data_IF_739665803563
#
_entry.id   IF_739665803563
#
_cell.length_a   1.000
_cell.length_b   1.000
_cell.length_c   1.000
_cell.angle_alpha   90.00
_cell.angle_beta   90.00
_cell.angle_gamma   90.00
#
_symmetry.space_group_name_H-M   'P 1'
#
loop_
_entity.id
_entity.type
_entity.pdbx_description
1 polymer ?
#
# COMPACT_ATOMS: atom_id res chain seq x y z
N UNK A 1 -7.33 28.66 108.83
CA UNK A 1 -5.86 27.79 108.85
C UNK A 1 -6.66 26.61 107.21
N UNK A 2 -7.48 25.83 107.18
CA UNK A 2 -8.40 25.34 106.52
C UNK A 2 -7.93 25.30 105.13
N UNK A 3 -9.23 26.92 104.85
CA UNK A 3 -9.40 27.31 103.60
C UNK A 3 -8.58 27.68 102.63
N UNK A 4 -6.96 28.46 103.43
CA UNK A 4 -6.16 28.82 102.76
C UNK A 4 -5.44 27.77 102.08
N UNK A 5 -4.58 26.47 103.15
CA UNK A 5 -4.41 25.13 102.67
C UNK A 5 -5.16 24.33 101.13
N UNK A 6 -6.66 24.66 101.40
CA UNK A 6 -7.21 23.73 100.09
C UNK A 6 -6.98 24.78 99.03
N UNK A 7 -6.68 26.48 99.26
CA UNK A 7 -6.53 27.35 97.85
C UNK A 7 -5.14 27.14 97.28
N UNK A 8 -4.21 27.21 97.73
CA UNK A 8 -2.69 26.52 97.72
C UNK A 8 -2.41 24.97 96.91
N UNK A 9 -3.17 24.20 97.59
CA UNK A 9 -3.60 22.67 96.49
C UNK A 9 -4.19 23.01 95.19
N UNK A 10 -5.22 23.83 95.26
CA UNK A 10 -5.76 23.97 94.18
C UNK A 10 -5.60 24.84 93.27
N UNK A 11 -4.72 25.46 93.42
CA UNK A 11 -3.67 26.16 92.46
C UNK A 11 -2.24 25.40 92.66
N UNK A 12 -1.67 24.78 92.74
CA UNK A 12 -0.67 23.99 92.50
C UNK A 12 -0.98 22.99 91.52
N UNK A 13 -2.30 22.46 91.55
CA UNK A 13 -3.03 21.11 90.79
C UNK A 13 -3.56 21.89 89.37
N UNK A 14 -3.73 23.19 89.29
CA UNK A 14 -3.82 23.41 88.14
C UNK A 14 -3.13 23.76 87.43
N UNK A 15 -1.72 24.47 88.59
CA UNK A 15 -0.71 24.42 87.60
C UNK A 15 0.44 23.57 86.98
N UNK A 16 0.22 22.37 87.89
CA UNK A 16 0.38 20.86 87.14
C UNK A 16 -0.25 20.55 85.41
N UNK A 17 -1.53 20.68 85.65
CA UNK A 17 -2.37 20.60 84.66
C UNK A 17 -2.18 21.41 83.63
N UNK A 18 -1.99 22.33 84.19
CA UNK A 18 -1.44 23.34 82.73
C UNK A 18 0.34 23.29 81.52
N UNK A 19 0.64 23.13 83.42
CA UNK A 19 2.20 22.19 82.52
C UNK A 19 1.92 21.05 81.39
N UNK A 20 1.19 20.15 81.99
CA UNK A 20 0.89 19.01 81.16
C UNK A 20 0.18 19.45 79.65
N UNK A 21 -0.84 20.35 79.82
CA UNK A 21 -1.38 20.93 78.18
C UNK A 21 -0.24 21.38 77.67
N UNK A 22 0.79 22.10 77.48
CA UNK A 22 1.54 22.72 77.01
C UNK A 22 2.67 21.73 76.54
N UNK A 23 3.01 20.27 77.16
CA UNK A 23 3.91 19.32 76.98
C UNK A 23 3.09 18.91 76.13
N UNK A 24 1.78 18.65 76.18
CA UNK A 24 0.88 17.53 75.45
C UNK A 24 0.91 18.78 73.67
N UNK A 25 0.97 19.83 73.86
CA UNK A 25 0.32 20.87 73.18
C UNK A 25 1.88 20.59 72.00
N UNK A 26 3.18 20.84 72.36
CA UNK A 26 4.19 21.01 72.23
C UNK A 26 4.66 19.38 71.75
N UNK A 27 3.88 18.28 71.95
CA UNK A 27 4.43 16.99 71.38
C UNK A 27 3.39 16.71 70.31
N UNK A 28 2.06 17.64 70.57
CA UNK A 28 1.48 17.47 69.06
C UNK A 28 1.87 18.19 67.80
N UNK A 29 2.46 19.68 68.29
CA UNK A 29 3.30 20.00 67.06
C UNK A 29 4.25 19.50 66.67
N UNK A 30 5.07 18.66 67.41
CA UNK A 30 6.41 18.07 66.96
C UNK A 30 5.89 16.76 65.81
N UNK A 31 4.41 16.11 66.53
CA UNK A 31 4.06 15.30 65.36
C UNK A 31 3.62 15.30 64.03
N UNK A 32 3.04 16.97 64.23
CA UNK A 32 2.32 17.28 63.01
C UNK A 32 3.37 17.83 62.12
N UNK A 33 4.69 18.64 62.63
CA UNK A 33 6.22 19.00 61.77
C UNK A 33 6.73 17.70 60.99
N UNK A 34 6.79 16.63 61.65
CA UNK A 34 7.32 15.18 61.01
C UNK A 34 6.87 14.55 60.09
N UNK A 35 4.96 14.64 60.37
CA UNK A 35 4.11 14.39 59.23
C UNK A 35 3.65 14.89 57.98
N UNK A 36 4.29 16.39 58.39
CA UNK A 36 4.46 17.14 57.29
C UNK A 36 5.78 17.10 56.59
N UNK A 37 7.27 16.50 57.15
CA UNK A 37 8.06 16.30 56.37
C UNK A 37 7.72 14.95 55.63
N UNK A 38 7.44 13.54 56.64
CA UNK A 38 7.34 12.43 55.96
C UNK A 38 6.09 12.75 54.62
N UNK A 39 5.04 13.68 54.31
CA UNK A 39 4.59 13.99 53.41
C UNK A 39 5.25 14.67 52.37
N UNK A 40 6.32 15.39 52.50
CA UNK A 40 7.13 15.98 51.83
C UNK A 40 8.06 15.36 51.10
N UNK A 41 8.34 14.10 51.94
CA UNK A 41 9.58 12.99 50.83
C UNK A 41 8.89 12.15 50.15
N UNK A 42 7.66 12.04 50.42
CA UNK A 42 7.09 10.75 49.79
C UNK A 42 6.78 11.50 48.09
N UNK A 43 6.08 12.44 48.33
CA UNK A 43 5.96 13.28 47.36
C UNK A 43 7.24 13.95 46.51
N UNK A 44 8.23 13.86 46.49
CA UNK A 44 9.33 13.79 46.04
C UNK A 44 10.07 12.70 45.59
N UNK A 45 9.69 11.59 46.04
CA UNK A 45 9.88 10.35 45.59
C UNK A 45 9.16 9.50 44.42
N UNK A 46 8.19 9.71 44.14
CA UNK A 46 6.88 9.31 43.42
C UNK A 46 7.25 10.28 42.32
N UNK A 47 7.33 11.44 42.47
CA UNK A 47 8.13 12.18 41.48
C UNK A 47 9.37 11.48 40.58
N UNK A 48 10.59 11.47 41.40
CA UNK A 48 11.54 10.96 41.07
C UNK A 48 11.05 9.39 39.77
N UNK A 49 10.83 8.85 40.91
CA UNK A 49 10.29 7.30 39.98
C UNK A 49 9.20 7.67 38.89
N UNK A 50 8.29 8.74 38.68
CA UNK A 50 7.64 9.11 37.19
C UNK A 50 8.13 9.80 36.25
N UNK A 51 9.54 10.30 36.91
CA UNK A 51 10.51 10.89 35.39
C UNK A 51 11.42 9.82 35.17
N UNK A 52 11.91 9.12 35.97
CA UNK A 52 12.80 8.35 35.43
C UNK A 52 12.03 6.88 34.10
N UNK A 53 10.88 7.06 34.66
CA UNK A 53 9.68 5.96 33.88
C UNK A 53 9.41 6.89 32.47
N UNK A 54 9.23 8.08 32.59
CA UNK A 54 9.05 8.99 31.41
C UNK A 54 10.23 9.22 30.14
N UNK A 55 11.55 9.19 30.97
CA UNK A 55 12.78 8.92 30.30
C UNK A 55 12.87 8.04 29.62
N UNK A 56 12.72 6.47 30.76
CA UNK A 56 13.20 5.51 29.70
C UNK A 56 12.22 4.92 28.67
N UNK A 57 10.80 5.52 28.84
CA UNK A 57 9.69 5.52 27.53
C UNK A 57 10.64 6.36 26.42
N UNK A 58 10.97 7.44 26.84
CA UNK A 58 11.11 8.41 25.66
C UNK A 58 12.60 7.56 25.28
N UNK A 59 13.44 7.67 25.65
CA UNK A 59 14.50 6.73 25.07
C UNK A 59 14.30 5.42 24.02
N UNK A 60 13.36 4.42 24.73
CA UNK A 60 13.36 3.61 23.77
C UNK A 60 12.13 3.97 22.80
N UNK A 61 11.20 5.10 22.85
CA UNK A 61 10.72 5.52 21.55
C UNK A 61 11.62 6.11 20.64
N UNK A 62 12.67 6.81 20.98
CA UNK A 62 13.60 6.96 20.23
C UNK A 62 14.62 6.28 19.82
N UNK A 63 15.01 5.43 19.90
CA UNK A 63 15.56 4.10 19.60
C UNK A 63 14.83 2.96 18.46
N UNK A 64 13.21 3.17 19.03
CA UNK A 64 12.31 2.63 17.66
C UNK A 64 12.38 3.65 16.85
N UNK A 65 12.65 5.02 16.62
CA UNK A 65 12.31 5.79 15.59
C UNK A 65 13.57 5.73 14.82
N UNK A 66 14.88 5.71 15.76
CA UNK A 66 15.76 5.56 14.79
C UNK A 66 16.30 4.39 13.60
N UNK A 67 15.94 3.48 14.56
CA UNK A 67 15.96 1.76 13.90
C UNK A 67 14.89 2.00 12.07
N UNK A 68 13.78 2.47 12.74
CA UNK A 68 12.80 2.30 11.82
C UNK A 68 13.32 3.25 10.23
N UNK A 69 13.87 4.61 10.67
CA UNK A 69 14.83 5.82 9.68
C UNK A 69 16.09 4.49 9.41
N UNK A 70 16.93 3.92 10.17
CA UNK A 70 17.85 2.84 9.43
C UNK A 70 17.22 1.95 8.29
N UNK A 71 15.71 1.22 8.45
CA UNK A 71 15.33 0.65 7.99
C UNK A 71 15.09 1.33 6.64
N UNK A 72 14.10 2.12 6.49
CA UNK A 72 13.46 3.26 5.73
C UNK A 72 14.39 3.39 4.57
N UNK A 73 15.57 3.90 4.82
CA UNK A 73 16.88 4.44 4.27
C UNK A 73 17.35 3.33 3.37
N UNK A 74 17.17 2.07 4.07
CA UNK A 74 17.88 0.77 3.34
C UNK A 74 17.02 0.05 2.83
N UNK A 75 15.46 0.38 2.62
CA UNK A 75 14.71 -0.02 1.72
C UNK A 75 14.79 0.83 0.55
N UNK A 76 14.57 2.42 0.43
CA UNK A 76 15.14 3.44 -0.80
C UNK A 76 15.65 2.96 -1.27
N UNK A 77 17.37 2.49 -0.77
CA UNK A 77 18.30 2.17 -1.51
C UNK A 77 17.71 0.55 -2.72
N UNK A 78 17.32 -0.35 -1.75
CA UNK A 78 17.10 -1.54 -2.47
C UNK A 78 16.11 -1.38 -3.49
N UNK A 79 15.10 -0.10 -3.42
CA UNK A 79 14.41 0.13 -4.75
C UNK A 79 15.02 1.00 -5.62
N UNK A 80 15.88 1.96 -5.26
CA UNK A 80 16.11 2.57 -6.24
C UNK A 80 17.12 2.17 -6.77
N UNK A 81 18.00 0.99 -6.35
CA UNK A 81 18.51 0.11 -7.89
C UNK A 81 17.79 -1.00 -8.75
N UNK A 82 16.39 -1.40 -7.80
CA UNK A 82 15.71 -2.05 -8.63
C UNK A 82 14.59 -1.23 -9.70
N UNK A 83 15.04 0.23 -9.41
CA UNK A 83 14.35 0.94 -10.19
C UNK A 83 14.92 1.61 -11.57
N UNK A 84 16.29 2.26 -11.58
CA UNK A 84 17.35 2.22 -12.10
C UNK A 84 17.70 1.61 -13.33
N UNK A 85 17.82 -0.16 -13.00
CA UNK A 85 17.86 -1.53 -13.84
C UNK A 85 16.78 -1.64 -14.39
N UNK A 86 15.56 -1.37 -14.22
CA UNK A 86 14.72 -1.39 -14.45
C UNK A 86 14.27 -0.65 -15.92
N UNK A 87 14.33 0.71 -16.00
CA UNK A 87 14.72 1.99 -16.86
C UNK A 87 15.88 1.23 -17.86
N UNK A 88 16.91 1.31 -16.99
CA UNK A 88 18.33 0.95 -17.98
C UNK A 88 17.93 -0.52 -18.80
N UNK A 89 17.05 -1.78 -18.46
CA UNK A 89 16.94 -3.13 -19.06
C UNK A 89 16.22 -2.83 -20.16
N UNK A 90 15.04 -1.66 -20.19
CA UNK A 90 13.84 -1.37 -21.11
C UNK A 90 14.59 -0.28 -22.26
N UNK A 91 15.56 0.69 -21.72
CA UNK A 91 16.21 1.00 -23.08
C UNK A 91 17.33 0.44 -23.81
N UNK A 92 17.85 -0.68 -23.06
CA UNK A 92 18.76 -1.36 -23.50
C UNK A 92 17.91 -1.99 -24.66
N UNK A 93 17.00 -2.83 -23.90
CA UNK A 93 15.92 -3.61 -25.00
C UNK A 93 15.51 -3.37 -26.11
N UNK A 94 15.30 -1.81 -26.21
CA UNK A 94 14.91 -0.63 -26.91
C UNK A 94 15.83 -0.94 -28.15
N UNK A 95 16.82 -0.85 -27.79
CA UNK A 95 18.65 0.02 -28.59
C UNK A 95 19.03 -0.97 -28.82
N UNK A 96 18.52 -2.35 -28.80
CA UNK A 96 19.51 -3.36 -28.98
C UNK A 96 20.59 -3.95 -28.25
N UNK A 97 21.01 -2.76 -27.18
CA UNK A 97 22.42 -2.88 -26.35
C UNK A 97 22.40 -3.86 -25.39
N UNK A 98 23.72 -3.77 -24.69
CA UNK A 98 23.63 -5.11 -23.62
C UNK A 98 22.65 -4.65 -22.42
N UNK A 99 22.51 -5.44 -21.42
CA UNK A 99 21.47 -5.35 -19.99
C UNK A 99 22.25 -4.85 -19.33
N UNK A 100 23.83 -4.76 -18.97
CA UNK A 100 24.92 -4.22 -18.24
C UNK A 100 25.11 -5.46 -16.67
N UNK A 101 24.71 -5.49 -15.47
CA UNK A 101 25.00 -6.11 -14.62
C UNK A 101 23.49 -5.76 -13.79
N UNK A 102 23.23 -7.08 -13.53
CA UNK A 102 21.75 -7.16 -12.58
C UNK A 102 22.23 -7.12 -10.85
N UNK A 103 21.36 -6.20 -10.80
CA UNK A 103 21.46 -5.90 -9.30
C UNK A 103 20.20 -6.61 -8.34
N UNK A 104 19.69 -7.88 -8.73
CA UNK A 104 18.64 -8.00 -8.55
C UNK A 104 19.07 -9.32 -6.94
N UNK A 105 20.35 -9.79 -7.21
CA UNK A 105 21.13 -10.46 -6.20
C UNK A 105 21.59 -9.19 -4.59
N UNK A 106 22.01 -7.93 -5.59
CA UNK A 106 22.04 -7.00 -4.00
C UNK A 106 20.95 -6.96 -3.22
N UNK A 107 19.69 -6.42 -4.36
CA UNK A 107 18.28 -6.75 -3.39
C UNK A 107 17.96 -7.55 -2.98
N UNK A 108 18.33 -8.88 -3.41
CA UNK A 108 17.93 -9.80 -2.22
C UNK A 108 18.20 -9.86 -0.94
N UNK A 109 19.94 -9.62 -1.16
CA UNK A 109 20.56 -9.83 0.41
C UNK A 109 20.32 -8.19 1.22
N UNK A 110 20.46 -7.12 0.67
CA UNK A 110 18.96 -5.80 1.40
C UNK A 110 18.16 -6.52 2.09
N UNK A 111 16.97 -7.18 1.24
CA UNK A 111 16.08 -7.60 2.09
C UNK A 111 16.29 -8.70 3.16
N UNK A 112 16.74 -9.55 2.76
CA UNK A 112 17.43 -10.76 3.35
C UNK A 112 17.67 -10.21 5.22
N UNK A 113 18.99 -9.20 4.93
CA UNK A 113 19.67 -8.34 6.18
C UNK A 113 17.98 -7.74 7.15
N UNK A 114 17.40 -7.35 6.38
CA UNK A 114 16.34 -6.04 6.75
C UNK A 114 15.49 -7.21 7.47
N UNK A 115 14.79 -8.56 6.82
CA UNK A 115 14.14 -9.78 7.71
C UNK A 115 14.42 -10.22 8.55
N UNK A 116 15.94 -10.09 8.98
CA UNK A 116 16.44 -10.69 10.27
C UNK A 116 17.04 -9.44 10.84
N UNK A 117 17.35 -8.16 10.81
CA UNK A 117 17.25 -7.34 11.80
C UNK A 117 16.01 -7.27 12.47
N UNK A 118 14.75 -6.90 11.88
CA UNK A 118 13.35 -6.76 12.13
C UNK A 118 12.53 -8.31 13.06
N UNK A 119 13.24 -9.56 12.60
CA UNK A 119 13.09 -10.64 13.60
C UNK A 119 13.69 -10.57 14.42
N UNK A 120 14.81 -9.96 15.00
CA UNK A 120 15.42 -10.07 15.94
C UNK A 120 14.80 -9.31 17.12
N UNK A 121 14.19 -8.13 16.89
CA UNK A 121 13.29 -7.04 17.24
C UNK A 121 11.95 -7.86 17.62
N UNK A 122 11.35 -8.94 17.18
CA UNK A 122 9.81 -9.31 16.96
C UNK A 122 9.42 -8.62 16.35
N UNK A 123 9.35 -8.19 15.41
CA UNK A 123 8.67 -7.72 14.34
C UNK A 123 8.34 -8.96 13.29
N UNK A 124 7.10 -9.52 13.75
CA UNK A 124 7.02 -10.38 12.73
C UNK A 124 6.19 -10.00 11.39
N UNK A 125 5.58 -9.39 11.74
CA UNK A 125 4.50 -8.87 10.40
C UNK A 125 5.49 -7.92 9.15
N UNK A 126 6.59 -7.70 9.47
CA UNK A 126 7.62 -6.81 8.53
C UNK A 126 8.49 -7.63 8.28
N UNK A 127 8.81 -8.65 9.08
CA UNK A 127 10.02 -10.10 8.43
C UNK A 127 9.02 -10.88 7.41
N UNK A 128 7.58 -11.19 7.52
CA UNK A 128 7.21 -10.99 6.32
C UNK A 128 6.90 -10.61 4.78
N UNK A 129 6.79 -9.43 5.64
CA UNK A 129 6.40 -8.49 4.22
C UNK A 129 8.14 -8.73 3.60
N UNK A 130 8.94 -8.53 4.16
CA UNK A 130 9.97 -8.47 3.76
C UNK A 130 10.63 -10.01 3.26
N UNK A 131 10.26 -10.87 3.52
CA UNK A 131 9.91 -12.78 3.15
C UNK A 131 9.29 -12.55 1.51
N UNK A 132 8.13 -11.54 1.44
CA UNK A 132 7.91 -11.58 0.17
C UNK A 132 8.28 -10.94 -1.00
N UNK A 133 8.91 -9.63 -0.59
CA UNK A 133 9.75 -9.11 -1.52
C UNK A 133 10.83 -9.77 -1.77
N UNK A 134 11.78 -10.68 -1.05
CA UNK A 134 12.85 -11.78 -1.31
C UNK A 134 12.36 -12.87 -2.34
N UNK A 135 11.38 -13.41 -2.30
CA UNK A 135 10.55 -13.81 -3.54
C UNK A 135 10.02 -13.49 -4.44
N UNK A 136 9.99 -12.18 -4.37
CA UNK A 136 9.45 -11.52 -5.82
C UNK A 136 10.73 -11.17 -6.47
N UNK A 137 12.16 -10.68 -5.88
CA UNK A 137 13.19 -10.04 -6.33
C UNK A 137 14.13 -11.66 -6.86
N UNK A 138 13.77 -12.95 -6.14
CA UNK A 138 14.33 -14.21 -7.04
C UNK A 138 13.88 -14.57 -8.17
N UNK A 139 12.24 -14.21 -8.60
CA UNK A 139 11.64 -14.27 -9.27
C UNK A 139 11.81 -13.32 -10.48
N UNK A 140 12.25 -12.28 -10.65
CA UNK A 140 12.83 -10.96 -11.41
C UNK A 140 14.03 -11.25 -11.91
N UNK A 141 15.13 -12.15 -10.35
CA UNK A 141 16.34 -12.45 -10.95
C UNK A 141 16.77 -13.74 -12.20
N UNK A 142 15.47 -14.77 -11.93
CA UNK A 142 15.05 -15.92 -12.75
C UNK A 142 14.98 -15.27 -14.70
N UNK A 143 13.45 -14.78 -13.93
CA UNK A 143 13.20 -13.89 -15.73
C UNK A 143 14.45 -13.80 -16.62
N UNK A 144 15.34 -12.58 -15.62
CA UNK A 144 16.38 -11.81 -16.45
C UNK A 144 17.29 -12.47 -16.78
N UNK A 145 17.71 -14.21 -16.01
CA UNK A 145 18.70 -15.68 -16.02
C UNK A 145 17.88 -15.83 -17.96
N UNK A 146 16.39 -16.62 -17.76
CA UNK A 146 16.00 -16.47 -19.15
C UNK A 146 15.98 -15.62 -20.26
N UNK A 147 15.60 -14.18 -20.06
CA UNK A 147 15.79 -13.80 -21.40
C UNK A 147 17.26 -13.29 -21.41
N UNK A 148 18.43 -13.54 -20.72
CA UNK A 148 19.84 -13.25 -21.66
C UNK A 148 20.10 -14.25 -22.03
N UNK A 149 19.60 -15.44 -21.62
CA UNK A 149 19.81 -16.76 -22.30
C UNK A 149 19.34 -16.97 -24.13
N UNK A 150 18.34 -16.04 -24.11
CA UNK A 150 16.99 -16.33 -25.31
C UNK A 150 17.80 -14.96 -26.21
N UNK A 151 18.50 -13.93 -25.77
CA UNK A 151 19.29 -12.87 -26.12
C UNK A 151 20.81 -13.60 -26.99
N UNK A 152 21.05 -14.39 -26.24
CA UNK A 152 22.27 -15.05 -26.35
C UNK A 152 21.98 -15.87 -27.94
N UNK A 153 21.19 -16.85 -27.36
CA UNK A 153 20.66 -17.88 -28.91
C UNK A 153 20.31 -17.13 -29.77
N UNK A 154 19.83 -15.94 -29.76
CA UNK A 154 19.32 -15.09 -31.13
C UNK A 154 20.71 -14.47 -31.88
N UNK A 155 22.08 -14.12 -31.00
CA UNK A 155 22.74 -13.52 -31.46
C UNK A 155 23.67 -15.06 -32.01
N UNK A 156 23.45 -15.73 -31.90
CA UNK A 156 24.17 -17.03 -32.01
C UNK A 156 23.91 -17.43 -32.95
N UNK A 157 22.51 -17.28 -33.64
CA UNK A 157 21.73 -17.69 -34.73
C UNK A 157 22.27 -16.61 -35.60
N UNK A 158 22.29 -15.48 -35.36
CA UNK A 158 22.58 -14.81 -36.10
C UNK A 158 24.00 -14.53 -36.99
N UNK A 159 25.13 -15.38 -35.98
CA UNK A 159 26.30 -15.28 -36.58
C UNK A 159 26.52 -16.50 -37.51
N UNK A 160 25.78 -17.77 -36.83
CA UNK A 160 25.78 -18.54 -37.92
C UNK A 160 25.36 -18.35 -39.39
N UNK A 161 24.34 -17.99 -38.96
CA UNK A 161 23.90 -16.67 -40.40
C UNK A 161 24.43 -16.41 -41.50
N UNK A 162 25.59 -15.38 -40.51
CA UNK A 162 26.61 -14.69 -41.35
C UNK A 162 27.69 -15.41 -41.65
N UNK A 163 27.93 -16.49 -40.35
CA UNK A 163 28.90 -17.40 -41.32
C UNK A 163 28.88 -18.17 -42.07
N UNK A 164 27.55 -19.00 -42.50
CA UNK A 164 27.07 -19.70 -43.39
C UNK A 164 26.96 -18.85 -45.05
N UNK A 165 26.40 -17.23 -45.00
CA UNK A 165 26.61 -16.41 -45.93
C UNK A 165 28.12 -16.35 -46.64
N UNK A 166 29.15 -15.96 -45.42
CA UNK A 166 30.11 -15.74 -45.74
C UNK A 166 31.08 -16.95 -46.48
N UNK A 167 31.01 -18.35 -46.39
CA UNK A 167 31.27 -19.69 -46.59
C UNK A 167 30.59 -19.78 -48.10
N UNK A 168 29.77 -18.47 -48.62
CA UNK A 168 29.29 -19.07 -49.84
C UNK A 168 29.29 -17.85 -50.39
N UNK A 169 30.26 -17.19 -50.66
CA UNK A 169 30.53 -15.71 -51.07
C UNK A 169 30.81 -16.47 -52.76
N UNK A 170 31.55 -17.90 -52.82
CA UNK A 170 31.80 -18.69 -53.99
C UNK A 170 30.78 -19.32 -54.76
N UNK A 171 29.43 -18.57 -55.37
CA UNK A 171 28.39 -19.29 -56.35
C UNK A 171 27.16 -19.32 -55.94
N UNK A 172 26.61 -18.20 -56.21
CA UNK A 172 25.10 -18.14 -55.70
C UNK A 172 24.59 -18.67 -57.20
N UNK A 173 23.67 -19.75 -57.00
CA UNK A 173 22.95 -20.45 -57.95
C UNK A 173 21.20 -19.50 -58.01
N UNK A 174 20.34 -19.03 -59.45
CA UNK A 174 19.33 -18.38 -59.25
C UNK A 174 18.43 -19.40 -57.89
N UNK A 175 17.93 -20.56 -57.97
CA UNK A 175 17.68 -21.29 -56.88
C UNK A 175 17.77 -20.71 -55.72
N UNK A 176 18.93 -20.19 -55.14
CA UNK A 176 19.39 -19.77 -53.76
C UNK A 176 18.56 -18.38 -53.32
N UNK A 177 18.60 -17.82 -54.34
CA UNK A 177 18.39 -16.39 -54.44
C UNK A 177 16.79 -15.92 -54.69
N UNK A 178 15.89 -17.26 -55.23
CA UNK A 178 14.49 -17.49 -55.16
C UNK A 178 14.20 -17.70 -53.54
N UNK A 179 15.00 -18.66 -52.84
CA UNK A 179 14.54 -18.97 -51.68
C UNK A 179 15.00 -18.09 -50.40
N UNK A 180 16.14 -17.16 -50.71
CA UNK A 180 15.88 -15.91 -50.05
C UNK A 180 15.66 -14.72 -49.99
N UNK A 181 14.93 -14.69 -51.27
CA UNK A 181 13.67 -13.71 -51.25
C UNK A 181 12.03 -14.08 -50.86
N UNK A 182 11.90 -15.55 -50.38
CA UNK A 182 10.97 -16.09 -50.36
C UNK A 182 10.67 -15.66 -48.42
N UNK A 183 12.43 -16.04 -47.80
CA UNK A 183 12.54 -16.14 -46.37
C UNK A 183 12.43 -14.52 -45.62
N UNK A 184 12.84 -13.22 -46.69
CA UNK A 184 12.86 -11.87 -46.68
C UNK A 184 11.36 -11.56 -46.42
N UNK A 185 10.29 -12.06 -47.24
CA UNK A 185 9.60 -11.58 -47.66
C UNK A 185 8.56 -12.08 -46.39
N UNK A 186 8.72 -13.52 -45.88
CA UNK A 186 8.35 -14.17 -44.89
C UNK A 186 8.50 -13.64 -43.53
N UNK A 187 9.57 -12.81 -43.49
CA UNK A 187 10.44 -11.99 -41.95
C UNK A 187 9.77 -10.81 -42.16
N UNK A 188 9.36 -9.96 -43.66
CA UNK A 188 8.67 -8.78 -43.77
C UNK A 188 7.24 -9.21 -43.07
N UNK A 189 6.54 -10.19 -43.93
CA UNK A 189 4.86 -10.73 -43.08
C UNK A 189 4.97 -10.78 -41.64
N UNK A 190 6.02 -10.87 -40.93
CA UNK A 190 5.93 -11.81 -39.80
C UNK A 190 5.78 -10.14 -38.78
N UNK A 191 6.85 -9.22 -39.42
CA UNK A 191 7.21 -8.37 -38.90
C UNK A 191 5.76 -7.53 -38.92
N UNK A 192 4.85 -7.18 -40.11
CA UNK A 192 3.94 -6.76 -40.12
C UNK A 192 2.65 -6.98 -39.44
N UNK A 193 2.70 -8.27 -39.17
CA UNK A 193 1.57 -9.19 -37.97
C UNK A 193 1.84 -8.67 -37.03
N UNK A 194 2.91 -8.66 -36.31
CA UNK A 194 3.39 -8.13 -34.61
C UNK A 194 2.85 -6.62 -34.79
N UNK A 195 3.46 -5.81 -35.60
CA UNK A 195 2.89 -4.34 -35.47
C UNK A 195 1.12 -4.09 -35.54
N UNK A 196 0.56 -4.77 -36.29
CA UNK A 196 -0.75 -4.78 -36.42
C UNK A 196 -1.08 -5.96 -34.81
N UNK A 197 -0.65 -6.86 -34.59
CA UNK A 197 -1.12 -7.36 -32.94
C UNK A 197 -0.70 -6.09 -32.01
N UNK A 198 0.44 -5.32 -31.74
CA UNK A 198 0.58 -4.64 -31.29
C UNK A 198 -0.09 -3.45 -31.24
N UNK A 199 -0.66 -2.59 -32.50
CA UNK A 199 -1.58 -1.62 -32.62
C UNK A 199 -3.36 -1.96 -32.15
N UNK A 200 -3.40 -3.56 -32.13
CA UNK A 200 -4.70 -3.93 -31.58
C UNK A 200 -4.87 -4.39 -30.34
N UNK A 201 -3.58 -4.12 -29.76
CA UNK A 201 -3.28 -4.19 -28.25
C UNK A 201 -3.58 -2.86 -27.20
N UNK A 202 -2.76 -2.33 -27.87
CA UNK A 202 -2.67 -0.77 -27.52
C UNK A 202 -4.04 0.01 -27.65
N UNK A 203 -4.71 -0.33 -28.61
CA UNK A 203 -6.14 0.38 -28.50
C UNK A 203 -7.10 -0.77 -27.52
N UNK A 204 -6.68 -1.63 -27.26
CA UNK A 204 -7.58 -1.94 -26.35
C UNK A 204 -7.41 -1.66 -25.16
N UNK A 205 -5.81 -1.45 -24.77
CA UNK A 205 -5.67 -0.91 -23.21
C UNK A 205 -5.92 0.63 -23.52
N UNK A 206 -5.71 1.29 -24.32
CA UNK A 206 -6.04 2.60 -24.39
C UNK A 206 -7.82 2.84 -23.97
N UNK A 207 -8.80 2.22 -24.07
CA UNK A 207 -9.87 1.77 -23.87
C UNK A 207 -10.53 1.75 -22.72
N UNK A 208 -9.53 0.32 -22.66
CA UNK A 208 -9.89 -0.02 -20.63
C UNK A 208 -9.24 0.88 -19.52
N UNK A 209 -8.33 1.57 -19.98
CA UNK A 209 -8.15 2.62 -19.17
C UNK A 209 -8.68 3.54 -19.53
N UNK A 210 -9.28 4.38 -20.14
CA UNK A 210 -10.15 5.53 -20.31
C UNK A 210 -11.16 5.61 -19.46
N UNK A 211 -11.98 4.02 -19.96
CA UNK A 211 -13.41 3.67 -19.06
C UNK A 211 -12.92 3.77 -17.72
N UNK A 212 -12.14 2.93 -17.38
CA UNK A 212 -11.53 2.39 -16.06
C UNK A 212 -11.40 3.94 -15.27
N UNK A 213 -11.08 5.03 -15.75
CA UNK A 213 -10.62 5.53 -15.24
C UNK A 213 -12.18 6.93 -14.88
N UNK A 214 -13.56 6.62 -15.99
CA UNK A 214 -14.43 7.53 -16.22
C UNK A 214 -15.22 7.10 -14.91
N UNK A 215 -15.19 5.83 -14.71
CA UNK A 215 -15.97 4.60 -13.77
C UNK A 215 -15.65 5.49 -12.55
N UNK A 216 -14.18 5.87 -12.14
CA UNK A 216 -13.74 5.99 -10.90
C UNK A 216 -13.74 7.38 -10.31
N UNK A 217 -14.28 8.55 -11.52
CA UNK A 217 -14.92 9.68 -11.35
C UNK A 217 -16.05 9.88 -11.60
N UNK A 218 -16.92 8.63 -11.28
CA UNK A 218 -18.34 8.48 -11.12
C UNK A 218 -18.80 8.94 -12.00
N UNK A 219 -18.52 8.22 -13.51
CA UNK A 219 -18.85 9.01 -15.04
C UNK A 219 -19.60 7.40 -15.52
N UNK A 220 -21.15 7.27 -14.81
CA UNK A 220 -21.31 5.82 -15.38
C UNK A 220 -22.42 5.76 -16.21
N UNK A 221 -22.75 7.19 -17.01
CA UNK A 221 -23.49 7.24 -18.27
C UNK A 221 -23.18 7.05 -19.62
N UNK A 222 -20.95 6.94 -19.26
CA UNK A 222 -20.60 6.12 -20.61
C UNK A 222 -20.94 4.67 -20.37
N UNK A 223 -20.87 3.94 -21.77
CA UNK A 223 -20.99 2.85 -22.30
C UNK A 223 -19.63 2.41 -21.90
N UNK A 224 -20.12 0.80 -21.63
CA UNK A 224 -19.16 0.05 -21.14
C UNK A 224 -18.44 -1.07 -22.38
N UNK A 225 -16.92 -0.60 -22.49
CA UNK A 225 -16.55 -0.80 -23.83
C UNK A 225 -15.75 -2.69 -23.82
N UNK A 226 -15.99 -2.83 -22.52
CA UNK A 226 -15.40 -4.60 -22.27
C UNK A 226 -15.87 -5.12 -23.19
N UNK A 227 -16.73 -5.53 -24.09
CA UNK A 227 -17.10 -6.13 -25.18
C UNK A 227 -16.14 -6.03 -26.31
N UNK A 228 -15.98 -4.86 -26.46
CA UNK A 228 -15.60 -4.09 -28.02
C UNK A 228 -13.92 -4.70 -27.67
N UNK A 229 -13.44 -4.40 -26.28
CA UNK A 229 -12.50 -4.96 -26.16
C UNK A 229 -11.90 -6.56 -26.01
N UNK A 230 -13.26 -7.25 -25.53
CA UNK A 230 -12.88 -8.90 -25.86
C UNK A 230 -12.74 -8.76 -27.28
N UNK A 231 -13.63 -7.92 -27.97
CA UNK A 231 -13.37 -8.85 -29.42
C UNK A 231 -12.13 -7.96 -29.99
N UNK A 232 -11.43 -6.96 -29.66
CA UNK A 232 -10.17 -7.01 -30.59
C UNK A 232 -9.22 -7.59 -29.93
N UNK A 233 -8.86 -8.74 -28.63
CA UNK A 233 -8.30 -9.75 -28.51
C UNK A 233 -9.03 -11.79 -28.58
N UNK A 234 -10.18 -11.14 -29.02
CA UNK A 234 -10.48 -12.37 -30.68
C UNK A 234 -9.85 -12.34 -31.60
N UNK A 235 -10.07 -11.02 -32.23
CA UNK A 235 -9.19 -11.16 -33.54
C UNK A 235 -7.83 -11.11 -33.58
N UNK A 236 -6.94 -10.53 -32.48
CA UNK A 236 -5.53 -10.91 -32.29
C UNK A 236 -5.43 -12.66 -31.65
N UNK A 237 -6.39 -13.22 -31.24
CA UNK A 237 -6.12 -14.45 -30.95
C UNK A 237 -6.41 -15.29 -32.39
N UNK A 238 -7.02 -15.11 -33.12
CA UNK A 238 -7.51 -15.80 -34.12
C UNK A 238 -6.08 -15.50 -35.69
N UNK A 239 -5.35 -14.35 -35.70
CA UNK A 239 -4.72 -14.18 -36.34
C UNK A 239 -3.32 -14.81 -35.85
N UNK A 240 -3.06 -15.04 -34.39
CA UNK A 240 -1.40 -15.32 -33.76
C UNK A 240 -2.15 -17.35 -34.01
N UNK A 241 -3.14 -17.82 -33.90
CA UNK A 241 -3.73 -18.61 -33.81
C UNK A 241 -3.51 -19.10 -35.11
N UNK A 242 -4.01 -18.50 -36.52
CA UNK A 242 -3.68 -18.98 -37.74
C UNK A 242 -2.06 -19.11 -38.29
N UNK A 243 -1.51 -18.32 -37.35
CA UNK A 243 0.36 -18.65 -37.51
C UNK A 243 0.87 -19.85 -37.04
N UNK A 244 0.00 -19.80 -35.48
CA UNK A 244 0.75 -21.42 -35.15
C UNK A 244 0.86 -21.07 -33.89
N UNK A 245 1.17 -20.24 -33.67
CA UNK A 245 1.48 -19.32 -31.87
C UNK A 245 -0.03 -19.83 -31.02
N UNK A 246 0.35 -21.21 -30.75
CA UNK A 246 -0.34 -21.86 -29.57
C UNK A 246 -0.64 -21.14 -27.87
N UNK A 247 0.99 -20.76 -27.50
CA UNK A 247 0.71 -20.29 -26.65
C UNK A 247 0.15 -19.08 -26.35
N UNK A 248 0.60 -17.93 -27.26
CA UNK A 248 -0.02 -16.53 -27.53
C UNK A 248 -1.51 -16.85 -27.69
N UNK A 249 -1.96 -17.76 -28.27
CA UNK A 249 -3.43 -17.74 -28.66
C UNK A 249 -4.12 -17.91 -27.27
N UNK A 250 -3.59 -18.79 -26.20
CA UNK A 250 -4.30 -19.02 -25.11
C UNK A 250 -3.75 -17.85 -24.16
N UNK A 251 -2.64 -17.16 -24.03
CA UNK A 251 -2.65 -15.55 -23.30
C UNK A 251 -4.12 -14.85 -23.73
N UNK A 252 -3.80 -14.67 -24.90
CA UNK A 252 -5.02 -13.82 -25.61
C UNK A 252 -6.65 -14.42 -25.28
N UNK A 253 -6.81 -15.72 -25.27
CA UNK A 253 -7.79 -16.43 -25.10
C UNK A 253 -8.40 -15.83 -23.46
N UNK A 254 -6.95 -16.12 -22.28
CA UNK A 254 -7.52 -15.39 -21.29
C UNK A 254 -7.52 -14.22 -20.73
N UNK A 255 -7.38 -13.60 -21.93
CA UNK A 255 -7.36 -11.83 -21.82
C UNK A 255 -8.96 -11.46 -22.39
N UNK A 256 -9.61 -12.71 -23.26
CA UNK A 256 -11.40 -11.99 -23.48
C UNK A 256 -12.03 -12.62 -22.45
N UNK A 257 -11.58 -13.34 -21.67
CA UNK A 257 -12.52 -14.27 -20.92
C UNK A 257 -12.13 -13.21 -19.04
N UNK A 258 -11.29 -12.16 -19.39
CA UNK A 258 -11.12 -11.39 -18.03
C UNK A 258 -11.88 -10.02 -18.57
N UNK A 259 -11.94 -9.37 -19.67
CA UNK A 259 -12.87 -8.79 -19.97
C UNK A 259 -14.10 -8.82 -20.14
N UNK A 260 -14.69 -9.90 -20.40
CA UNK A 260 -15.63 -10.61 -20.19
C UNK A 260 -16.75 -10.76 -18.73
N UNK A 261 -15.80 -11.19 -18.21
CA UNK A 261 -15.34 -11.00 -16.25
C UNK A 261 -15.66 -9.57 -15.75
N UNK A 262 -15.14 -8.59 -16.46
CA UNK A 262 -15.38 -7.21 -16.51
C UNK A 262 -16.37 -6.69 -16.62
N UNK A 263 -16.49 -6.81 -17.96
CA UNK A 263 -18.24 -6.38 -18.14
C UNK A 263 -19.19 -6.84 -17.12
N UNK A 264 -19.38 -8.21 -16.80
CA UNK A 264 -20.16 -8.51 -15.79
C UNK A 264 -20.44 -8.00 -15.20
N UNK A 265 -19.12 -7.61 -13.84
CA UNK A 265 -18.70 -6.35 -12.59
C UNK A 265 -19.28 -5.74 -12.70
N UNK A 266 -19.28 -4.84 -14.03
CA UNK A 266 -19.80 -3.65 -14.85
C UNK A 266 -21.39 -3.46 -14.78
N UNK A 267 -22.22 -4.30 -15.39
CA UNK A 267 -23.08 -4.65 -15.12
C UNK A 267 -23.75 -4.62 -13.49
N UNK A 268 -23.49 -5.37 -12.64
CA UNK A 268 -23.76 -4.82 -11.19
C UNK A 268 -23.37 -3.76 -10.82
N UNK A 269 -22.42 -3.62 -11.01
CA UNK A 269 -21.71 -2.12 -10.48
C UNK A 269 -23.23 -0.90 -10.97
N UNK A 270 -23.93 -0.96 -11.84
CA UNK A 270 -24.78 -0.02 -12.34
C UNK A 270 -26.04 -0.54 -11.93
N UNK A 271 -26.39 -2.20 -11.72
CA UNK A 271 -27.20 -2.36 -10.89
C UNK A 271 -27.63 -1.89 -9.46
N UNK A 272 -26.19 -1.78 -8.83
CA UNK A 272 -26.69 -1.41 -7.61
C UNK A 272 -26.44 0.73 -7.46
N UNK A 273 -25.74 1.08 -8.19
CA UNK A 273 -25.74 2.75 -8.38
C UNK A 273 -27.17 2.99 -9.17
N UNK A 274 -27.67 2.52 -9.77
CA UNK A 274 -29.26 2.41 -9.56
C UNK A 274 -30.29 2.46 -8.44
N UNK A 275 -29.97 1.10 -7.67
CA UNK A 275 -31.03 0.61 -6.62
C UNK A 275 -30.47 2.31 -5.48
N UNK A 276 -29.26 2.55 -5.30
CA UNK A 276 -29.15 3.77 -4.54
C UNK A 276 -29.67 5.08 -5.26
N UNK A 277 -29.61 5.53 -6.06
CA UNK A 277 -30.09 6.62 -6.61
C UNK A 277 -31.54 6.43 -6.30
N UNK A 278 -32.61 5.56 -6.92
CA UNK A 278 -34.12 5.13 -6.35
C UNK A 278 -34.24 5.57 -4.77
N UNK A 279 -33.41 4.56 -4.06
CA UNK A 279 -33.65 4.84 -2.64
C UNK A 279 -33.43 6.03 -1.95
N UNK A 280 -32.30 6.88 -2.74
CA UNK A 280 -32.03 8.55 -2.41
C UNK A 280 -33.46 9.43 -2.95
N UNK A 281 -34.00 9.09 -3.85
CA UNK A 281 -35.30 9.65 -4.40
C UNK A 281 -36.32 9.41 -3.25
N UNK A 282 -36.45 8.01 -2.95
CA UNK A 282 -37.56 7.76 -2.12
C UNK A 282 -37.15 8.74 -0.56
N UNK A 283 -36.08 8.91 -0.15
CA UNK A 283 -35.61 9.85 0.87
C UNK A 283 -35.95 10.61 1.28
N UNK A 284 -35.37 11.47 -0.35
CA UNK A 284 -36.27 12.70 -0.52
C UNK A 284 -37.39 13.32 -0.92
N UNK A 285 -38.00 12.21 -1.08
CA UNK A 285 -39.78 12.17 -1.56
C UNK A 285 -40.26 12.33 -0.40
N UNK A 286 -39.38 11.56 0.69
CA UNK A 286 -40.27 11.61 1.87
C UNK A 286 -40.11 12.84 3.01
N UNK A 287 -38.47 12.85 3.14
CA UNK A 287 -38.20 14.35 3.13
C UNK A 287 -39.11 15.61 3.26
N UNK A 288 -39.68 15.43 1.76
CA UNK A 288 -40.52 16.53 0.87
C UNK A 288 -42.43 16.25 1.92
N UNK A 289 -42.87 15.16 1.76
CA UNK A 289 -43.72 14.69 2.29
C UNK A 289 -44.31 15.39 4.00
N UNK A 290 -42.86 15.27 4.46
CA UNK A 290 -42.83 15.35 6.17
C UNK A 290 -42.99 17.05 6.22
N UNK A 291 -42.68 18.15 5.49
CA UNK A 291 -42.30 19.16 5.52
C UNK A 291 -43.66 20.03 5.10
N UNK A 292 -44.53 19.36 3.91
CA UNK A 292 -45.74 19.90 4.02
C UNK A 292 -47.23 18.85 4.99
N UNK A 293 -46.91 18.24 5.48
CA UNK A 293 -47.48 17.48 6.30
C UNK A 293 -47.17 18.56 7.85
N UNK A 294 -46.13 19.10 8.46
CA UNK A 294 -45.81 19.88 9.19
C UNK A 294 -46.73 21.59 8.61
N UNK A 295 -46.42 22.12 7.31
CA UNK A 295 -46.97 22.83 6.68
C UNK A 295 -48.54 23.04 6.87
N UNK A 296 -49.02 21.86 6.55
CA UNK A 296 -50.66 22.03 6.84
C UNK A 296 -51.12 22.05 8.16
N UNK A 297 -50.21 21.42 8.71
CA UNK A 297 -50.96 21.84 10.67
C UNK A 297 -51.00 22.79 11.04
N UNK A 298 -49.40 23.61 10.53
CA UNK A 298 -49.76 24.81 10.88
C UNK A 298 -50.33 26.02 10.75
N UNK A 299 -50.93 25.90 9.24
CA UNK A 299 -52.00 26.30 8.46
C UNK A 299 -53.60 25.96 9.54
N UNK A 300 -53.38 24.51 9.66
CA UNK A 300 -55.00 24.46 10.49
C UNK A 300 -55.15 24.80 11.83
N UNK A 301 -53.67 25.32 12.74
CA UNK A 301 -53.46 25.63 13.98
C UNK A 301 -53.45 27.32 13.97
N UNK A 302 -53.39 27.99 12.50
CA UNK A 302 -53.42 29.55 12.61
C UNK A 302 -54.94 29.93 11.99
N UNK A 303 -55.68 28.86 11.33
CA UNK A 303 -56.78 28.92 10.69
C UNK A 303 -58.31 28.84 12.09
N UNK A 304 -57.64 28.28 13.34
CA UNK A 304 -58.54 28.07 14.46
C UNK A 304 -58.63 29.04 15.19
N UNK A 305 -56.87 29.43 15.30
CA UNK A 305 -56.33 30.90 16.20
C UNK A 305 -56.53 32.00 15.63
N UNK A 306 -57.51 31.93 14.31
CA UNK A 306 -58.01 33.41 13.98
C UNK A 306 -59.24 33.28 13.58
N UNK A 307 -60.36 32.41 14.14
CA UNK A 307 -61.77 32.17 13.94
C UNK A 307 -62.37 32.22 15.68
N UNK A 308 -61.60 33.27 16.43
CA UNK A 308 -62.01 33.51 17.89
C UNK A 308 -61.81 35.18 17.83
#
# INVERSE_FOLDING_TARGET
>A
AAILSSHIRKYSELFEKEKRIREIEAKKDEEKKTYEEFQKIQKKEIDVEKIKEIESKKSKKLEEQNFQKEITGIVDKAEKLAREYEIAKRSALKEGKDLGEVPYFEIIEIYTKLRNKVLTRGWTDQALIYAKQIKIYQEKLESDKKLRKIEFEKVQKQKEFEESLKVKAGGLTVDRLKNLEILSKQEQDEEKLEREIDDLVDKAEKLAREYDLAIKRGQFEKECPYLIIAELYKKIKEKVYARGWKDEADIYGNQINNYRKKYERDKRLRELEAKKVEKQKDFEDSLKITKEVKKLKLQEIQAIDSKD
#
